data_IF_322904147588
#
_entry.id   IF_322904147588
#
_cell.length_a   1.000
_cell.length_b   1.000
_cell.length_c   1.000
_cell.angle_alpha   90.00
_cell.angle_beta   90.00
_cell.angle_gamma   90.00
#
_symmetry.space_group_name_H-M   'P 1'
#
loop_
_entity.id
_entity.type
_entity.pdbx_description
1 polymer ?
#
# COMPACT_ATOMS: atom_id res chain seq x y z
N UNK A 1 16.82 -25.46 -33.58
CA UNK A 1 17.44 -24.75 -32.04
C UNK A 1 18.53 -25.59 -31.58
N UNK A 2 17.87 -27.44 -31.28
CA UNK A 2 18.22 -27.87 -30.31
C UNK A 2 19.71 -28.55 -31.22
N UNK A 3 19.38 -28.64 -32.80
CA UNK A 3 20.72 -29.11 -33.92
C UNK A 3 21.87 -28.13 -33.63
N UNK A 4 21.82 -26.96 -33.71
CA UNK A 4 22.77 -25.88 -33.59
C UNK A 4 23.50 -26.23 -32.09
N UNK A 5 22.61 -26.09 -31.15
CA UNK A 5 23.62 -26.42 -29.59
C UNK A 5 23.98 -27.91 -29.76
N UNK A 6 23.38 -28.49 -30.29
CA UNK A 6 23.84 -30.22 -30.19
C UNK A 6 25.42 -30.10 -30.87
N UNK A 7 25.66 -29.08 -32.10
CA UNK A 7 26.72 -29.10 -33.10
C UNK A 7 27.77 -28.69 -32.27
N UNK A 8 27.72 -27.17 -31.65
CA UNK A 8 28.47 -26.25 -31.37
C UNK A 8 29.19 -27.56 -29.95
N UNK A 9 28.47 -27.83 -29.14
CA UNK A 9 29.24 -28.75 -28.05
C UNK A 9 29.62 -30.18 -28.47
N UNK A 10 29.33 -30.89 -29.82
CA UNK A 10 30.20 -31.88 -30.42
C UNK A 10 31.49 -30.80 -30.89
N UNK A 11 31.64 -29.57 -31.56
CA UNK A 11 33.05 -29.13 -32.11
C UNK A 11 33.70 -28.51 -30.78
N UNK A 12 33.26 -28.62 -29.51
CA UNK A 12 34.48 -28.42 -28.52
C UNK A 12 34.76 -29.74 -27.58
N UNK A 13 34.26 -30.78 -27.51
CA UNK A 13 34.62 -32.12 -27.15
C UNK A 13 34.97 -32.44 -28.34
N UNK A 14 35.52 -32.11 -30.21
CA UNK A 14 36.43 -32.91 -30.95
C UNK A 14 37.57 -31.74 -30.80
N UNK A 15 37.81 -30.42 -29.93
CA UNK A 15 38.63 -29.98 -30.22
C UNK A 15 39.40 -30.01 -28.51
N UNK A 16 38.54 -30.71 -27.52
CA UNK A 16 39.55 -30.80 -26.54
C UNK A 16 40.14 -32.13 -26.78
N UNK A 17 39.89 -33.16 -27.84
CA UNK A 17 40.46 -34.30 -28.33
C UNK A 17 41.72 -33.88 -29.03
N UNK A 18 41.64 -32.89 -30.27
CA UNK A 18 42.97 -32.82 -30.67
C UNK A 18 44.23 -32.00 -29.35
N UNK A 19 43.26 -30.98 -28.81
CA UNK A 19 44.42 -30.27 -27.91
C UNK A 19 45.24 -31.26 -26.68
N UNK A 20 44.47 -32.77 -26.57
CA UNK A 20 45.10 -33.75 -25.77
C UNK A 20 45.86 -34.26 -26.53
N UNK A 21 45.65 -34.40 -28.28
CA UNK A 21 46.64 -35.18 -29.15
C UNK A 21 48.14 -34.92 -29.49
N UNK A 22 47.77 -33.61 -29.05
CA UNK A 22 48.84 -32.23 -29.41
C UNK A 22 49.50 -32.46 -28.09
N UNK A 23 49.16 -32.18 -26.68
CA UNK A 23 49.73 -32.55 -25.65
C UNK A 23 50.74 -33.16 -25.23
N UNK A 24 50.01 -34.79 -26.25
CA UNK A 24 50.75 -35.90 -26.32
C UNK A 24 51.73 -36.20 -27.26
N UNK A 25 51.98 -35.62 -28.24
CA UNK A 25 53.34 -35.23 -29.13
C UNK A 25 53.94 -34.46 -28.82
N UNK A 26 53.74 -33.53 -27.98
CA UNK A 26 54.73 -32.27 -27.08
C UNK A 26 55.88 -33.08 -26.25
N UNK A 27 55.12 -34.02 -25.76
CA UNK A 27 55.77 -34.92 -24.56
C UNK A 27 56.79 -36.17 -25.40
N UNK A 28 56.25 -36.72 -26.71
CA UNK A 28 57.25 -37.32 -27.68
C UNK A 28 58.71 -36.22 -28.23
N UNK A 29 58.44 -35.50 -28.50
CA UNK A 29 59.10 -34.33 -29.10
C UNK A 29 60.50 -34.56 -28.87
N UNK A 30 61.22 -34.55 -27.26
CA UNK A 30 62.72 -34.43 -27.49
C UNK A 30 62.83 -36.27 -27.48
N UNK A 31 62.47 -36.79 -28.14
CA UNK A 31 63.10 -38.86 -28.43
C UNK A 31 62.85 -38.54 -29.76
N UNK A 32 61.68 -38.11 -30.64
CA UNK A 32 61.75 -37.25 -32.01
C UNK A 32 63.06 -36.91 -32.72
N UNK A 33 63.57 -35.76 -31.91
CA UNK A 33 64.57 -34.82 -32.49
C UNK A 33 65.84 -35.72 -32.40
N UNK A 34 66.41 -36.39 -31.88
CA UNK A 34 67.53 -37.37 -32.16
C UNK A 34 68.03 -38.31 -33.12
N UNK A 35 66.26 -37.87 -34.20
CA UNK A 35 66.38 -39.09 -35.31
C UNK A 35 65.50 -38.05 -36.48
N UNK A 36 66.05 -38.20 -37.46
CA UNK A 36 65.32 -36.97 -38.67
C UNK A 36 64.50 -37.23 -39.07
N UNK A 37 64.53 -39.33 -39.33
CA UNK A 37 62.56 -39.34 -39.62
C UNK A 37 61.79 -39.42 -38.73
N UNK A 38 61.78 -39.54 -37.51
CA UNK A 38 61.06 -39.80 -36.06
C UNK A 38 60.88 -38.45 -36.28
N UNK A 39 61.58 -37.34 -36.38
CA UNK A 39 61.36 -36.28 -36.54
C UNK A 39 60.49 -35.32 -37.56
N UNK A 40 60.86 -35.51 -38.63
CA UNK A 40 59.69 -35.28 -40.03
C UNK A 40 58.36 -36.09 -39.54
N UNK A 41 58.45 -37.34 -38.79
CA UNK A 41 56.33 -37.88 -38.78
C UNK A 41 56.27 -36.71 -38.08
N UNK A 42 56.44 -36.74 -36.78
CA UNK A 42 56.17 -36.10 -35.32
C UNK A 42 56.02 -34.48 -35.93
N UNK A 43 56.95 -33.97 -36.79
CA UNK A 43 56.57 -32.45 -37.20
C UNK A 43 55.03 -32.75 -38.07
N UNK A 44 54.80 -33.53 -39.17
CA UNK A 44 53.85 -33.86 -39.78
C UNK A 44 51.93 -33.90 -38.59
N UNK A 45 52.32 -34.19 -38.19
CA UNK A 45 51.91 -35.24 -37.08
C UNK A 45 50.77 -33.88 -36.06
N UNK A 46 52.14 -33.26 -36.04
CA UNK A 46 51.58 -32.21 -35.72
C UNK A 46 51.32 -30.82 -36.41
N UNK A 47 51.72 -30.32 -37.45
CA UNK A 47 51.30 -29.71 -38.10
C UNK A 47 49.99 -29.99 -38.21
N UNK A 48 49.55 -31.46 -38.89
CA UNK A 48 48.33 -32.09 -38.92
C UNK A 48 47.34 -31.09 -38.08
N UNK A 49 47.41 -31.97 -37.01
CA UNK A 49 46.50 -31.41 -35.78
C UNK A 49 46.36 -29.26 -35.30
N UNK A 50 47.30 -28.95 -35.54
CA UNK A 50 47.68 -27.65 -34.92
C UNK A 50 46.52 -27.44 -35.89
N UNK A 51 46.47 -27.09 -37.13
CA UNK A 51 45.67 -27.00 -38.69
C UNK A 51 44.16 -27.60 -38.43
N UNK A 52 44.07 -28.64 -37.65
CA UNK A 52 42.64 -29.23 -37.15
C UNK A 52 42.04 -28.67 -36.26
N UNK A 53 43.32 -27.72 -35.10
CA UNK A 53 42.73 -27.36 -33.99
C UNK A 53 42.17 -25.79 -34.46
N UNK A 54 42.92 -24.89 -35.66
CA UNK A 54 42.96 -23.60 -36.00
C UNK A 54 41.13 -23.87 -36.49
N UNK A 55 41.02 -25.42 -37.53
CA UNK A 55 39.66 -25.32 -38.03
C UNK A 55 38.38 -25.15 -37.04
N UNK A 56 38.57 -26.06 -36.14
CA UNK A 56 37.81 -26.17 -35.21
C UNK A 56 37.53 -24.87 -34.33
N UNK A 57 38.33 -24.29 -33.61
CA UNK A 57 38.90 -22.90 -33.47
C UNK A 57 37.67 -21.94 -33.88
N UNK A 58 37.67 -21.86 -35.54
CA UNK A 58 36.97 -21.02 -36.53
C UNK A 58 35.25 -21.35 -36.20
N UNK A 59 34.75 -23.20 -36.73
CA UNK A 59 33.79 -23.26 -36.36
C UNK A 59 33.42 -23.24 -35.38
N UNK A 60 33.64 -23.29 -34.06
CA UNK A 60 33.08 -23.22 -32.86
C UNK A 60 32.36 -21.71 -32.82
N UNK A 61 33.66 -20.35 -33.11
CA UNK A 61 32.96 -19.16 -33.01
C UNK A 61 31.84 -18.76 -34.02
N UNK A 62 32.02 -19.42 -35.26
CA UNK A 62 30.96 -19.60 -36.39
C UNK A 62 28.78 -20.12 -35.76
N UNK A 63 29.46 -21.09 -35.15
CA UNK A 63 28.38 -21.95 -34.65
C UNK A 63 27.96 -21.05 -33.66
N UNK A 64 28.62 -20.69 -32.23
CA UNK A 64 27.79 -19.94 -31.14
C UNK A 64 27.80 -18.15 -32.66
N UNK A 65 28.14 -17.84 -33.12
CA UNK A 65 27.52 -16.67 -33.69
C UNK A 65 26.18 -17.23 -34.12
N UNK A 66 26.00 -18.38 -35.14
CA UNK A 66 24.75 -18.38 -35.54
C UNK A 66 23.83 -18.85 -34.66
N UNK A 67 24.52 -19.50 -33.44
CA UNK A 67 23.29 -19.83 -32.31
C UNK A 67 22.73 -18.36 -31.64
N UNK A 68 23.49 -17.28 -31.24
CA UNK A 68 23.18 -16.41 -31.18
C UNK A 68 22.24 -15.31 -32.08
N UNK A 69 22.73 -15.32 -33.25
CA UNK A 69 21.15 -15.18 -34.17
C UNK A 69 20.07 -15.48 -34.61
N UNK A 70 20.26 -17.16 -34.12
CA UNK A 70 19.14 -17.77 -33.92
C UNK A 70 18.05 -17.48 -33.02
N UNK A 71 19.46 -17.35 -31.52
CA UNK A 71 18.22 -16.88 -30.22
C UNK A 71 17.84 -15.69 -30.43
N UNK A 72 18.32 -14.70 -30.95
CA UNK A 72 18.26 -13.32 -31.45
C UNK A 72 16.61 -12.83 -32.24
N UNK A 73 16.43 -13.84 -33.13
CA UNK A 73 15.83 -13.62 -34.14
C UNK A 73 13.99 -14.40 -33.36
N UNK A 74 14.21 -15.50 -32.88
CA UNK A 74 13.57 -16.20 -31.85
C UNK A 74 12.41 -15.22 -30.46
N UNK A 75 13.55 -14.56 -30.44
CA UNK A 75 13.03 -13.82 -29.09
C UNK A 75 12.23 -12.26 -29.67
N UNK A 76 12.96 -12.30 -30.71
CA UNK A 76 12.31 -10.91 -31.43
C UNK A 76 10.80 -10.72 -32.21
N UNK A 77 10.63 -12.08 -32.75
CA UNK A 77 9.48 -12.96 -33.20
C UNK A 77 8.87 -12.96 -31.16
N UNK A 78 8.65 -13.34 -30.31
CA UNK A 78 8.47 -13.56 -29.61
C UNK A 78 7.97 -12.35 -28.70
N UNK A 79 8.41 -11.16 -28.80
CA UNK A 79 8.25 -9.74 -28.53
C UNK A 79 7.29 -9.62 -28.96
N UNK A 80 7.53 -9.80 -30.30
CA UNK A 80 6.32 -9.29 -31.04
C UNK A 80 5.15 -9.64 -31.21
N UNK A 81 4.78 -11.12 -31.42
CA UNK A 81 3.63 -11.50 -30.76
C UNK A 81 2.91 -11.07 -29.63
N UNK A 82 3.66 -11.13 -28.13
CA UNK A 82 3.10 -10.50 -26.97
C UNK A 82 2.92 -9.01 -27.13
N UNK A 83 3.94 -8.20 -27.86
CA UNK A 83 3.43 -6.43 -28.08
C UNK A 83 1.65 -6.69 -28.98
N UNK A 84 1.40 -7.68 -29.94
CA UNK A 84 0.84 -7.20 -30.41
C UNK A 84 -0.54 -7.91 -29.94
N UNK A 85 -0.77 -9.13 -29.36
CA UNK A 85 -1.74 -9.44 -28.34
C UNK A 85 -1.89 -8.24 -27.05
N UNK A 86 -0.87 -7.67 -26.52
CA UNK A 86 -1.06 -6.92 -25.35
C UNK A 86 -1.82 -5.61 -25.76
N UNK A 87 -1.65 -5.59 -27.72
CA UNK A 87 -2.01 -4.16 -27.97
C UNK A 87 -3.75 -4.26 -28.55
N UNK A 88 -4.35 -5.23 -28.83
CA UNK A 88 -5.04 -6.16 -29.26
C UNK A 88 -6.24 -5.73 -27.70
N UNK A 89 -5.31 -6.35 -26.75
CA UNK A 89 -6.21 -6.34 -25.17
C UNK A 89 -6.75 -5.04 -25.08
N UNK A 90 -5.99 -4.53 -24.85
CA UNK A 90 -5.69 -2.78 -25.27
C UNK A 90 -6.88 -2.14 -25.26
N UNK A 91 -6.67 -2.30 -26.64
CA UNK A 91 -7.73 -1.30 -27.81
C UNK A 91 -9.14 -2.17 -27.59
N UNK A 92 -9.35 -3.03 -26.77
CA UNK A 92 -10.58 -3.76 -26.58
C UNK A 92 -11.11 -3.18 -25.07
N UNK A 93 -9.96 -3.23 -24.16
CA UNK A 93 -10.23 -2.41 -23.15
C UNK A 93 -10.62 -1.02 -23.06
N UNK A 94 -10.05 -0.51 -23.88
CA UNK A 94 -10.58 1.62 -24.15
C UNK A 94 -11.64 1.16 -24.93
N UNK A 95 -12.12 0.65 -26.08
CA UNK A 95 -13.47 0.54 -26.38
C UNK A 95 -14.67 -0.18 -25.45
N UNK A 96 -14.27 -1.05 -24.50
CA UNK A 96 -15.47 -1.04 -23.02
C UNK A 96 -15.24 -0.09 -22.19
N UNK A 97 -13.75 0.41 -21.73
CA UNK A 97 -14.02 1.94 -21.10
C UNK A 97 -14.77 2.97 -21.62
N UNK A 98 -15.05 3.11 -22.65
CA UNK A 98 -15.49 4.28 -23.38
C UNK A 98 -17.00 3.75 -23.36
N UNK A 99 -17.66 2.52 -23.65
CA UNK A 99 -18.70 2.01 -23.45
C UNK A 99 -19.55 2.18 -21.97
N UNK A 100 -18.79 1.33 -21.30
CA UNK A 100 -19.22 1.33 -19.72
C UNK A 100 -19.34 2.43 -18.72
N UNK A 101 -18.38 3.90 -19.51
CA UNK A 101 -18.35 4.95 -18.59
C UNK A 101 -19.55 5.86 -19.37
N UNK A 102 -20.01 5.62 -20.68
CA UNK A 102 -21.01 6.06 -21.20
C UNK A 102 -22.48 5.47 -20.48
N UNK A 103 -22.25 4.41 -20.18
CA UNK A 103 -23.78 4.12 -19.95
C UNK A 103 -23.82 3.99 -18.18
N UNK A 104 -22.79 4.36 -17.49
CA UNK A 104 -22.26 4.53 -15.95
C UNK A 104 -23.03 6.18 -16.04
N UNK A 105 -22.20 7.15 -16.74
CA UNK A 105 -23.14 8.12 -17.03
C UNK A 105 -24.23 8.82 -17.24
N UNK A 106 -25.04 8.19 -18.35
CA UNK A 106 -26.61 8.12 -18.63
C UNK A 106 -27.30 7.86 -17.08
N UNK A 107 -26.72 6.62 -16.49
CA UNK A 107 -27.59 6.08 -15.40
C UNK A 107 -27.69 7.91 -14.50
N UNK A 108 -26.34 8.09 -14.19
CA UNK A 108 -25.91 8.69 -12.75
C UNK A 108 -26.26 10.20 -13.66
N UNK A 109 -26.64 10.88 -14.39
CA UNK A 109 -27.40 12.08 -15.08
C UNK A 109 -28.78 11.83 -14.55
N UNK A 110 -29.26 10.68 -15.15
CA UNK A 110 -31.18 10.18 -14.75
C UNK A 110 -30.77 10.37 -13.59
N UNK A 111 -30.27 9.66 -12.77
CA UNK A 111 -30.42 10.24 -11.33
C UNK A 111 -30.04 11.25 -10.50
N UNK A 112 -29.35 11.92 -11.13
CA UNK A 112 -29.23 13.48 -10.65
C UNK A 112 -30.08 14.40 -10.88
N UNK A 113 -30.64 14.55 -12.24
CA UNK A 113 -32.15 14.63 -12.95
C UNK A 113 -33.19 14.49 -11.34
N UNK A 114 -33.64 12.96 -11.48
CA UNK A 114 -34.34 12.70 -10.89
C UNK A 114 -33.88 13.65 -8.93
N UNK A 115 -33.17 13.20 -8.84
CA UNK A 115 -32.89 13.93 -7.18
C UNK A 115 -33.25 15.37 -7.40
N UNK A 116 -32.77 16.08 -7.96
CA UNK A 116 -32.81 17.75 -8.18
C UNK A 116 -34.56 17.74 -8.29
N UNK A 117 -34.97 17.08 -9.34
CA UNK A 117 -36.85 17.49 -9.47
C UNK A 117 -37.26 16.98 -8.31
N UNK A 118 -37.04 16.08 -7.54
CA UNK A 118 -37.64 15.68 -6.16
C UNK A 118 -37.11 16.74 -4.87
N UNK A 119 -36.31 17.44 -4.66
CA UNK A 119 -35.87 18.17 -4.08
C UNK A 119 -36.34 19.62 -4.32
N UNK A 120 -36.77 19.92 -5.80
CA UNK A 120 -37.25 21.24 -6.24
C UNK A 120 -39.03 20.87 -5.41
N UNK A 121 -39.53 19.80 -5.45
CA UNK A 121 -41.05 19.39 -5.74
C UNK A 121 -40.80 19.74 -4.30
N UNK A 122 -40.22 18.85 -3.36
CA UNK A 122 -40.21 19.14 -1.83
C UNK A 122 -39.77 20.34 -1.16
N UNK A 123 -39.23 21.34 -1.64
CA UNK A 123 -38.93 22.75 -1.69
C UNK A 123 -40.62 23.49 -1.58
N UNK A 124 -40.73 23.06 -2.85
CA UNK A 124 -42.17 23.92 -2.98
C UNK A 124 -43.41 23.51 -2.12
N UNK A 125 -43.57 22.17 -1.52
CA UNK A 125 -44.57 21.74 -0.92
C UNK A 125 -44.00 22.56 0.11
N UNK A 126 -42.90 22.11 0.98
CA UNK A 126 -42.05 22.74 2.27
C UNK A 126 -42.53 24.87 2.36
N UNK A 127 -42.31 25.33 1.28
CA UNK A 127 -43.28 26.33 1.51
C UNK A 127 -44.06 26.90 1.55
N UNK A 128 -45.19 25.71 1.53
CA UNK A 128 -46.51 25.76 1.24
C UNK A 128 -46.83 25.32 3.09
N UNK A 129 -46.66 24.60 3.37
CA UNK A 129 -46.78 23.81 4.95
C UNK A 129 -47.05 24.55 5.89
N UNK A 130 -48.44 24.52 6.53
CA UNK A 130 -49.21 24.89 7.62
C UNK A 130 -48.10 25.20 8.67
N UNK A 131 -48.05 25.90 9.49
CA UNK A 131 -47.47 26.05 11.33
C UNK A 131 -48.19 25.15 12.07
N UNK A 132 -46.84 24.15 11.90
CA UNK A 132 -46.96 22.88 13.32
C UNK A 132 -46.74 21.78 12.53
N UNK A 133 -46.95 21.37 11.27
CA UNK A 133 -46.23 20.57 10.54
C UNK A 133 -44.67 20.40 10.16
N UNK A 134 -44.18 19.15 10.52
CA UNK A 134 -43.07 19.21 9.97
C UNK A 134 -42.32 18.90 8.69
N UNK A 135 -41.13 19.99 8.41
CA UNK A 135 -40.49 19.78 6.97
C UNK A 135 -40.69 18.71 6.48
N UNK A 136 -40.63 17.99 5.20
CA UNK A 136 -40.30 17.07 4.52
C UNK A 136 -38.94 17.20 4.51
N UNK A 137 -38.20 15.92 4.27
CA UNK A 137 -36.62 16.19 4.13
C UNK A 137 -36.29 15.05 2.79
N UNK A 138 -35.66 15.82 2.19
CA UNK A 138 -35.30 15.87 0.67
C UNK A 138 -34.91 14.38 0.67
N UNK A 139 -34.82 13.57 -0.28
CA UNK A 139 -34.48 12.59 -0.53
C UNK A 139 -32.95 11.85 -0.65
N UNK A 140 -32.67 13.27 -0.54
CA UNK A 140 -30.88 12.80 -0.70
C UNK A 140 -30.86 12.54 1.08
N UNK A 141 -30.71 13.28 1.33
CA UNK A 141 -30.53 13.41 3.12
C UNK A 141 -31.24 11.97 3.43
N UNK A 142 -32.46 11.63 3.49
CA UNK A 142 -32.62 10.18 3.56
C UNK A 142 -31.75 8.97 3.21
N UNK A 143 -31.46 9.18 2.11
CA UNK A 143 -30.82 7.71 1.23
C UNK A 143 -28.94 7.88 2.07
N UNK A 144 -28.76 8.82 2.14
CA UNK A 144 -27.27 9.49 2.28
C UNK A 144 -26.62 9.86 3.78
N UNK A 145 -27.46 10.10 4.35
CA UNK A 145 -28.00 10.47 5.72
C UNK A 145 -27.28 9.06 6.63
N UNK A 146 -25.99 9.55 7.64
CA UNK A 146 -25.43 8.44 8.47
C UNK A 146 -26.18 9.22 10.23
N UNK A 147 -26.69 8.65 10.83
CA UNK A 147 -27.11 8.89 11.80
C UNK A 147 -26.11 8.88 12.95
N UNK A 148 -25.87 10.33 13.67
CA UNK A 148 -24.85 10.09 14.26
C UNK A 148 -25.02 8.86 15.16
N UNK A 149 -23.78 8.66 16.38
CA UNK A 149 -23.62 7.83 16.93
C UNK A 149 -23.51 8.07 18.42
N UNK A 150 -24.31 8.18 19.43
CA UNK A 150 -23.80 8.68 20.84
C UNK A 150 -22.17 7.60 21.11
N UNK A 151 -22.40 8.48 22.11
CA UNK A 151 -20.77 8.46 22.83
C UNK A 151 -20.94 6.97 23.51
N UNK A 152 -20.23 6.04 23.48
CA UNK A 152 -20.80 4.94 24.25
C UNK A 152 -19.55 4.59 25.14
N UNK A 153 -19.55 4.84 26.32
CA UNK A 153 -18.31 3.84 27.75
C UNK A 153 -18.43 2.37 27.70
N UNK A 154 -17.29 1.71 27.51
CA UNK A 154 -17.15 0.66 26.86
C UNK A 154 -16.76 0.02 28.46
N UNK A 155 -16.02 0.38 29.42
CA UNK A 155 -15.10 0.38 30.84
C UNK A 155 -15.27 1.42 31.38
N UNK A 156 -15.15 1.37 32.70
CA UNK A 156 -14.90 2.01 33.79
C UNK A 156 -13.84 1.48 34.98
N UNK A 157 -12.47 1.89 35.21
CA UNK A 157 -11.93 1.72 36.27
C UNK A 157 -11.06 2.34 36.97
N UNK A 158 -11.16 2.41 38.54
CA UNK A 158 -10.08 3.13 39.52
C UNK A 158 -8.59 2.87 39.14
N UNK A 159 -7.63 3.98 38.79
CA UNK A 159 -6.52 3.73 38.42
C UNK A 159 -6.21 4.95 39.38
N UNK A 160 -4.66 4.19 39.90
CA UNK A 160 -3.58 5.05 40.66
C UNK A 160 -2.62 5.80 39.70
N UNK A 161 -2.51 7.35 39.52
CA UNK A 161 -1.71 7.47 38.46
C UNK A 161 -0.90 9.00 39.20
N UNK A 162 0.37 8.93 38.85
CA UNK A 162 1.36 9.87 39.40
C UNK A 162 1.08 10.91 38.75
N UNK A 163 1.07 12.45 39.56
CA UNK A 163 0.64 13.25 39.11
C UNK A 163 1.76 14.25 39.49
N UNK A 164 1.68 15.69 38.95
CA UNK A 164 2.92 16.42 40.19
C UNK A 164 2.32 16.99 40.90
N UNK A 165 2.68 18.18 41.59
CA UNK A 165 2.07 18.97 42.75
C UNK A 165 1.11 19.63 42.27
N UNK A 166 1.07 20.05 41.10
CA UNK A 166 0.31 21.01 40.49
C UNK A 166 -0.71 20.48 39.78
N UNK A 167 -1.08 18.89 40.10
CA UNK A 167 -2.09 18.24 39.39
C UNK A 167 -1.84 18.44 37.95
N UNK A 168 -0.80 17.98 37.53
CA UNK A 168 -0.83 17.59 35.81
C UNK A 168 -0.34 16.66 35.68
N UNK A 169 -0.91 15.23 34.94
CA UNK A 169 -0.41 14.08 34.81
C UNK A 169 0.58 14.04 34.58
N UNK A 170 1.53 12.70 34.87
CA UNK A 170 2.90 12.15 34.33
C UNK A 170 2.66 11.61 33.46
N UNK A 171 3.68 12.03 31.69
CA UNK A 171 3.48 11.25 30.55
C UNK A 171 3.99 9.64 30.83
N UNK A 172 5.15 9.43 31.40
CA UNK A 172 5.28 8.34 31.49
C UNK A 172 5.44 7.99 32.93
N UNK A 173 4.47 6.83 33.64
CA UNK A 173 4.51 6.55 35.04
C UNK A 173 5.18 5.95 35.32
N UNK A 174 5.92 4.75 34.77
CA UNK A 174 6.94 4.36 34.91
C UNK A 174 8.67 4.97 35.16
N UNK A 175 8.31 6.04 34.46
CA UNK A 175 9.15 6.85 35.38
C UNK A 175 9.71 7.62 36.69
N UNK A 176 8.73 7.62 37.06
CA UNK A 176 8.44 7.96 38.75
C UNK A 176 9.10 7.10 39.74
N UNK A 177 10.17 7.72 40.32
CA UNK A 177 10.87 6.95 41.28
C UNK A 177 9.56 7.09 42.79
N UNK A 178 9.13 5.81 43.03
CA UNK A 178 8.27 5.75 44.29
C UNK A 178 9.82 5.94 45.77
N UNK A 179 8.69 6.68 46.33
CA UNK A 179 9.88 6.49 47.83
C UNK A 179 9.08 6.23 49.03
N UNK A 180 7.82 5.80 48.45
CA UNK A 180 6.66 5.03 49.91
C UNK A 180 5.71 6.37 50.47
N UNK A 181 4.96 5.79 50.56
CA UNK A 181 3.32 6.81 51.35
C UNK A 181 2.76 7.62 49.92
N UNK A 182 2.55 7.00 48.91
CA UNK A 182 2.22 7.90 47.84
C UNK A 182 2.61 8.64 47.16
N UNK A 183 4.31 8.82 47.50
CA UNK A 183 5.01 9.68 46.67
C UNK A 183 6.03 9.56 46.09
N UNK A 184 6.32 10.29 45.06
CA UNK A 184 7.61 9.64 43.79
C UNK A 184 8.44 11.13 43.68
N UNK A 185 9.37 11.16 42.68
CA UNK A 185 10.03 11.94 42.02
C UNK A 185 10.50 11.83 40.95
N UNK A 186 10.49 12.56 40.18
CA UNK A 186 10.73 12.33 38.72
C UNK A 186 12.49 13.28 37.89
N UNK A 187 12.86 13.05 36.88
CA UNK A 187 14.10 13.52 36.75
C UNK A 187 15.14 13.46 37.65
N UNK A 188 16.44 14.44 37.71
CA UNK A 188 17.62 14.30 38.53
C UNK A 188 18.36 16.11 38.59
N UNK A 189 18.76 16.24 39.74
CA UNK A 189 19.24 17.29 40.49
C UNK A 189 18.09 18.56 40.33
N UNK A 190 18.17 19.86 39.85
CA UNK A 190 17.77 20.96 39.90
C UNK A 190 16.47 20.68 39.33
N UNK A 191 15.91 19.60 38.22
CA UNK A 191 14.69 19.49 37.76
C UNK A 191 13.85 18.61 37.83
N UNK A 192 14.17 18.15 39.51
CA UNK A 192 13.47 17.33 39.94
C UNK A 192 12.01 17.78 40.41
N UNK A 193 10.96 17.01 39.53
CA UNK A 193 9.48 17.30 40.00
C UNK A 193 9.07 16.41 41.32
N UNK A 194 8.66 16.84 42.42
CA UNK A 194 7.93 16.35 43.10
C UNK A 194 6.50 15.51 42.63
N UNK A 195 6.11 14.41 42.92
CA UNK A 195 4.89 13.98 42.00
C UNK A 195 3.72 12.95 43.31
N UNK A 196 2.85 12.42 43.48
CA UNK A 196 1.93 12.07 44.35
C UNK A 196 1.43 11.00 43.84
N UNK A 197 0.77 10.01 44.13
CA UNK A 197 -0.56 9.51 43.65
C UNK A 197 -1.95 10.29 43.91
N UNK A 198 -2.63 10.13 42.74
CA UNK A 198 -3.76 10.60 42.53
C UNK A 198 -5.01 9.39 41.90
N UNK A 199 -5.77 9.47 42.54
CA UNK A 199 -7.06 8.52 42.13
C UNK A 199 -8.10 9.24 40.59
N UNK A 200 -8.02 7.86 39.16
CA UNK A 200 -8.63 8.98 38.21
C UNK A 200 -9.57 7.75 37.97
N UNK A 201 -10.50 8.16 37.70
CA UNK A 201 -11.43 6.97 36.96
C UNK A 201 -11.23 7.16 35.40
N UNK A 202 -10.78 6.02 34.84
CA UNK A 202 -10.37 5.68 33.74
C UNK A 202 -11.44 4.89 32.87
N UNK A 203 -11.65 6.01 31.87
CA UNK A 203 -13.28 5.64 30.88
C UNK A 203 -12.77 5.48 29.70
N UNK A 204 -12.92 3.77 29.36
CA UNK A 204 -12.43 3.67 27.46
C UNK A 204 -13.63 3.87 27.19
N UNK A 205 -13.81 4.45 26.13
CA UNK A 205 -15.16 5.00 24.93
C UNK A 205 -15.14 5.35 23.39
N UNK A 206 -16.09 4.28 22.91
CA UNK A 206 -16.32 4.95 21.83
C UNK A 206 -16.22 6.91 21.48
N UNK A 207 -16.26 7.52 21.06
CA UNK A 207 -16.27 9.27 20.92
C UNK A 207 -17.57 9.51 20.04
N UNK A 208 -18.34 10.31 20.44
CA UNK A 208 -19.34 11.02 19.86
C UNK A 208 -19.34 10.43 18.37
N UNK A 209 -19.68 10.77 17.26
CA UNK A 209 -19.69 10.63 16.00
C UNK A 209 -20.72 11.86 15.38
N UNK A 210 -20.88 13.24 14.99
CA UNK A 210 -21.98 13.70 14.44
C UNK A 210 -22.55 13.22 13.24
N UNK A 211 -23.94 13.29 13.62
CA UNK A 211 -24.56 13.26 11.97
C UNK A 211 -24.03 13.41 11.07
N UNK A 212 -23.70 12.31 10.10
CA UNK A 212 -22.78 13.30 8.65
C UNK A 212 -23.92 13.39 7.73
N UNK A 213 -24.32 14.78 7.36
CA UNK A 213 -24.86 15.26 6.40
C UNK A 213 -24.03 14.84 4.88
N UNK A 214 -24.67 14.40 3.85
CA UNK A 214 -24.80 14.56 2.62
C UNK A 214 -23.94 15.40 2.06
N UNK A 215 -23.27 15.56 1.10
CA UNK A 215 -23.18 16.75 0.05
C UNK A 215 -24.06 16.73 -1.28
N UNK A 216 -24.32 17.42 -1.50
CA UNK A 216 -25.37 17.37 -2.60
C UNK A 216 -25.31 16.57 -3.92
N UNK A 217 -25.88 15.83 -4.06
CA UNK A 217 -25.68 14.86 -5.32
C UNK A 217 -25.15 15.85 -7.18
N UNK A 218 -26.02 16.92 -6.95
CA UNK A 218 -25.95 17.68 -7.93
C UNK A 218 -24.59 18.45 -8.07
N UNK A 219 -23.82 18.64 -7.17
CA UNK A 219 -22.50 19.10 -6.74
C UNK A 219 -21.20 17.60 -7.31
N UNK A 220 -21.59 16.56 -7.33
CA UNK A 220 -20.74 15.73 -7.90
C UNK A 220 -20.53 15.78 -9.11
N UNK A 221 -19.31 15.77 -9.37
CA UNK A 221 -18.35 16.14 -11.02
C UNK A 221 -18.05 14.20 -11.43
N UNK A 222 -19.24 14.25 -12.96
CA UNK A 222 -18.92 13.29 -13.60
C UNK A 222 -17.89 12.96 -13.87
N UNK A 223 -17.84 11.52 -14.78
CA UNK A 223 -17.00 11.09 -15.43
C UNK A 223 -16.39 12.07 -16.96
N UNK A 224 -15.61 12.65 -17.07
CA UNK A 224 -15.98 12.80 -18.61
C UNK A 224 -15.03 11.96 -19.35
N UNK A 225 -16.01 11.24 -20.01
CA UNK A 225 -15.86 10.22 -21.29
C UNK A 225 -14.96 10.75 -22.40
N UNK A 226 -14.64 12.14 -22.38
CA UNK A 226 -13.64 12.19 -23.02
C UNK A 226 -12.88 13.66 -23.04
N UNK A 227 -11.74 13.24 -22.02
CA UNK A 227 -10.32 13.34 -21.56
C UNK A 227 -10.02 12.87 -20.44
N UNK A 228 -8.85 13.08 -20.27
CA UNK A 228 -8.26 12.96 -18.78
C UNK A 228 -8.58 13.63 -17.44
N UNK A 229 -9.22 13.81 -17.42
CA UNK A 229 -9.93 14.11 -15.70
C UNK A 229 -10.89 13.62 -15.02
N UNK A 230 -10.51 12.85 -14.33
CA UNK A 230 -10.92 12.28 -13.27
C UNK A 230 -10.61 12.99 -11.35
N UNK A 231 -11.28 13.23 -10.67
CA UNK A 231 -10.84 13.62 -9.44
C UNK A 231 -11.61 12.69 -8.78
N UNK A 232 -10.96 11.69 -9.23
CA UNK A 232 -10.66 10.67 -7.83
C UNK A 232 -9.30 10.78 -7.62
N UNK A 233 -8.94 11.68 -6.37
CA UNK A 233 -7.91 12.51 -6.50
C UNK A 233 -6.34 12.47 -6.02
N UNK A 234 -6.62 11.32 -6.25
CA UNK A 234 -5.21 10.36 -6.89
C UNK A 234 -3.92 10.32 -5.88
N UNK A 235 -4.47 11.06 -4.44
CA UNK A 235 -3.07 11.25 -3.45
C UNK A 235 -3.31 9.99 -2.82
N UNK A 236 -3.83 8.91 -3.19
CA UNK A 236 -3.35 7.62 -2.74
C UNK A 236 -2.91 6.29 -3.11
N UNK A 237 -3.57 6.89 -4.75
CA UNK A 237 -2.94 5.53 -5.93
C UNK A 237 -2.70 6.16 -7.41
N UNK A 238 -1.48 6.64 -6.82
CA UNK A 238 -0.14 7.51 -7.94
C UNK A 238 0.01 6.06 -9.23
N UNK A 239 -0.43 5.12 -8.74
CA UNK A 239 -0.07 3.71 -10.18
C UNK A 239 -0.97 2.35 -10.64
N UNK A 240 -1.15 2.21 -11.64
CA UNK A 240 -2.03 1.33 -11.49
C UNK A 240 -2.39 0.20 -10.59
N UNK A 241 -1.33 -0.67 -10.13
CA UNK A 241 -1.05 -1.59 -9.54
C UNK A 241 -1.52 -0.96 -7.95
N UNK A 242 -1.94 -0.29 -7.58
CA UNK A 242 -1.96 0.53 -6.38
C UNK A 242 -3.59 0.36 -6.36
N UNK A 243 -4.18 0.76 -7.63
CA UNK A 243 -5.89 0.46 -7.30
C UNK A 243 -6.40 -0.78 -7.17
N UNK A 244 -5.60 -1.49 -7.72
CA UNK A 244 -6.09 -2.92 -7.38
C UNK A 244 -5.95 -3.40 -5.96
N UNK A 245 -4.89 -3.16 -5.40
CA UNK A 245 -4.68 -2.86 -3.95
C UNK A 245 -5.97 -2.54 -3.03
N UNK A 246 -6.13 -1.57 -3.50
CA UNK A 246 -7.26 -0.16 -2.77
C UNK A 246 -8.41 -0.95 -2.98
N UNK A 247 -8.89 -1.12 -4.26
CA UNK A 247 -10.33 -1.87 -4.79
C UNK A 247 -10.68 -3.01 -4.41
N UNK A 248 -8.97 -4.02 -3.23
CA UNK A 248 -9.42 -5.01 -2.68
C UNK A 248 -9.62 -4.76 -0.97
N UNK A 249 -9.27 -3.31 -0.68
CA UNK A 249 -9.06 -3.12 0.31
C UNK A 249 -10.98 -2.42 0.19
N UNK A 250 -11.18 -1.79 -0.37
CA UNK A 250 -12.87 -1.13 -0.66
C UNK A 250 -13.94 -2.19 -0.29
N UNK A 251 -13.42 -3.45 -1.11
CA UNK A 251 -13.90 -4.91 -0.45
C UNK A 251 -14.13 -5.15 0.68
N UNK A 252 -13.24 -4.92 1.56
CA UNK A 252 -13.16 -5.26 2.76
C UNK A 252 -13.61 -3.63 3.52
N UNK A 253 -13.61 -2.77 3.26
CA UNK A 253 -14.45 -1.42 3.94
C UNK A 253 -16.11 -1.66 3.70
N UNK A 254 -16.73 -2.38 3.24
CA UNK A 254 -18.21 -3.03 3.71
C UNK A 254 -18.25 -3.45 5.30
N UNK A 255 -17.23 -3.87 5.68
CA UNK A 255 -17.41 -4.22 7.35
C UNK A 255 -17.57 -2.81 7.95
N UNK A 256 -18.17 -2.68 8.51
CA UNK A 256 -18.51 -2.37 10.68
C UNK A 256 -17.19 -1.63 10.81
N UNK A 257 -16.28 -0.51 10.10
CA UNK A 257 -15.56 0.19 10.53
C UNK A 257 -15.10 0.13 12.36
N UNK A 258 -14.44 -0.43 13.31
CA UNK A 258 -14.80 -0.36 14.40
C UNK A 258 -13.98 1.22 14.80
N UNK A 259 -14.98 1.29 15.54
CA UNK A 259 -14.70 2.63 16.29
C UNK A 259 -13.82 2.71 17.00
N UNK A 260 -12.81 3.53 17.07
CA UNK A 260 -11.83 4.09 18.07
C UNK A 260 -12.23 3.76 19.21
N UNK A 261 -11.26 3.31 20.13
CA UNK A 261 -11.22 3.35 21.35
C UNK A 261 -10.14 4.67 21.68
N UNK A 262 -10.96 5.59 22.65
CA UNK A 262 -10.09 6.38 23.63
C UNK A 262 -10.26 6.42 25.01
N UNK A 263 -9.42 6.74 25.60
CA UNK A 263 -9.49 7.08 27.08
C UNK A 263 -9.61 8.28 27.52
N UNK A 264 -10.53 8.34 28.62
CA UNK A 264 -10.48 9.85 29.32
C UNK A 264 -10.61 9.18 30.77
N UNK A 265 -9.45 10.45 31.54
CA UNK A 265 -9.14 10.16 32.76
C UNK A 265 -9.77 11.47 33.59
N UNK A 266 -10.91 11.06 34.54
CA UNK A 266 -11.00 12.38 35.25
C UNK A 266 -10.37 11.77 36.86
N UNK A 267 -9.74 13.11 37.48
CA UNK A 267 -9.59 12.70 38.74
C UNK A 267 -10.70 12.69 40.16
N UNK A 268 -10.86 11.89 40.37
CA UNK A 268 -11.51 11.67 41.64
C UNK A 268 -10.68 12.36 43.03
N UNK A 269 -12.13 13.33 43.35
CA UNK A 269 -11.78 14.65 43.80
C UNK A 269 -11.63 13.87 45.58
N UNK A 270 -10.59 13.51 46.29
CA UNK A 270 -10.06 13.19 47.61
C UNK A 270 -10.83 13.96 48.71
N UNK A 271 -11.22 13.32 49.83
CA UNK A 271 -11.98 13.64 51.16
C UNK A 271 -11.47 15.16 51.50
N UNK A 272 -10.23 15.56 51.92
CA UNK A 272 -9.54 16.72 51.75
C UNK A 272 -10.27 17.87 51.13
N UNK A 273 -10.05 17.73 49.78
CA UNK A 273 -10.77 18.58 48.60
C UNK A 273 -12.32 18.74 48.15
N UNK A 274 -12.79 18.00 48.23
CA UNK A 274 -14.61 17.84 48.48
C UNK A 274 -15.28 18.91 49.93
N UNK A 275 -13.82 18.89 51.00
CA UNK A 275 -14.46 19.65 52.09
C UNK A 275 -14.47 21.28 51.95
N UNK A 276 -13.38 21.69 50.81
CA UNK A 276 -13.09 22.90 50.53
C UNK A 276 -14.11 23.43 49.27
N UNK A 277 -14.48 22.14 48.54
CA UNK A 277 -15.69 22.76 47.19
C UNK A 277 -17.14 22.81 48.27
N UNK A 278 -17.56 21.99 48.65
CA UNK A 278 -18.35 22.61 49.82
C UNK A 278 -19.10 24.05 50.60
N UNK A 279 -17.89 24.51 50.73
CA UNK A 279 -17.88 25.90 51.27
C UNK A 279 -17.53 27.31 50.28
N UNK A 280 -17.55 26.95 49.23
CA UNK A 280 -18.12 27.67 48.02
C UNK A 280 -19.50 28.06 47.68
N UNK A 281 -20.15 28.87 48.15
CA UNK A 281 -21.15 29.16 47.93
C UNK A 281 -22.77 28.59 48.28
N UNK A 282 -23.71 28.77 48.91
CA UNK A 282 -25.44 29.19 48.73
C UNK A 282 -25.43 29.77 47.47
N UNK A 283 -26.49 29.49 47.00
CA UNK A 283 -27.21 30.22 45.77
C UNK A 283 -27.93 31.02 46.66
N UNK A 284 -27.03 32.86 46.01
CA UNK A 284 -27.88 34.10 46.07
C UNK A 284 -29.02 34.01 45.83
N UNK A 285 -30.39 33.89 45.80
CA UNK A 285 -31.54 33.70 45.79
C UNK A 285 -31.81 35.15 44.87
N UNK A 286 -31.91 34.70 43.65
CA UNK A 286 -32.91 35.37 42.62
C UNK A 286 -33.92 35.20 42.58
N UNK A 287 -34.99 35.98 42.90
CA UNK A 287 -36.16 36.32 43.28
C UNK A 287 -36.87 36.95 42.10
N UNK A 288 -37.64 36.32 40.72
CA UNK A 288 -38.33 37.14 40.10
C UNK A 288 -39.35 37.15 39.93
N UNK A 289 -40.23 37.90 39.95
CA UNK A 289 -41.65 38.30 40.08
C UNK A 289 -41.91 38.55 38.48
#
# INVERSE_FOLDING_TARGET
MENVMSNSSGAKADLATVEAALSTLDEAKPTAIRNAAAFTEWRVKHDALDAERERLNELIVTLEHEEREAKAAADAVALRERYDECRAANQKLAARIRSDLKKANAILVALLRDAAQADIATGAVNAQLPDGLEPLVPPETIARTRAGLPRQDLTSKRTWLWTTEGGMLIGDQDSVRDYGGGRGRIGQGSYTTLCHLALYDEVEFHPEEPAQRPHSLWQMRLVGASGPHYEYDGTRCNHPHDVLAELARGEIAAEPRERPIEIELRPVPTLDEAKHESIKSPPAGTVIS
#
